data_IF_314912193623
#
_entry.id   IF_314912193623
#
_cell.length_a   1.000
_cell.length_b   1.000
_cell.length_c   1.000
_cell.angle_alpha   90.00
_cell.angle_beta   90.00
_cell.angle_gamma   90.00
#
_symmetry.space_group_name_H-M   'P 1'
#
loop_
_entity.id
_entity.type
_entity.pdbx_description
1 polymer ?
#
# COMPACT_ATOMS: atom_id res chain seq x y z
N UNK A 1 -4.82 34.33 -19.78
CA UNK A 1 -4.10 33.67 -21.29
C UNK A 1 -3.00 32.41 -20.99
N UNK A 2 -2.66 33.28 -19.70
CA UNK A 2 -1.28 32.25 -18.81
C UNK A 2 -1.54 32.18 -17.55
N UNK A 3 -2.56 31.84 -17.09
CA UNK A 3 -3.26 31.83 -15.69
C UNK A 3 -2.97 30.04 -15.37
N UNK A 4 -2.00 29.41 -14.20
CA UNK A 4 -2.21 28.39 -13.60
C UNK A 4 -2.20 28.43 -12.36
N UNK A 5 -2.73 27.33 -11.36
CA UNK A 5 -2.66 27.50 -10.23
C UNK A 5 -1.90 25.59 -10.06
N UNK A 6 -1.11 25.92 -9.14
CA UNK A 6 -0.23 24.40 -8.53
C UNK A 6 -0.88 24.57 -7.12
N UNK A 7 -1.55 23.33 -6.58
CA UNK A 7 -1.51 22.98 -5.44
C UNK A 7 -1.34 22.20 -4.57
N UNK A 8 -0.87 22.14 -3.60
CA UNK A 8 0.07 20.88 -2.28
C UNK A 8 -1.51 19.57 -2.42
N UNK A 9 -1.46 18.74 -2.15
CA UNK A 9 -2.69 17.76 -2.15
C UNK A 9 -3.09 17.56 -0.56
N UNK A 10 -2.55 18.22 0.50
CA UNK A 10 -3.04 18.07 1.44
C UNK A 10 -3.16 19.68 2.22
N UNK A 11 -3.91 20.72 1.34
CA UNK A 11 -4.69 21.48 1.15
C UNK A 11 -6.23 21.07 1.76
N UNK A 12 -6.72 22.22 2.85
CA UNK A 12 -8.24 21.93 3.45
C UNK A 12 -9.06 21.68 2.07
N UNK A 13 -10.29 20.89 1.92
CA UNK A 13 -11.19 20.61 1.21
C UNK A 13 -11.51 22.49 0.78
N UNK A 14 -11.66 23.11 1.41
CA UNK A 14 -12.28 24.19 1.57
C UNK A 14 -11.07 24.72 0.22
N UNK A 15 -9.70 24.98 0.84
CA UNK A 15 -9.09 25.76 -0.15
C UNK A 15 -9.00 24.98 -1.59
N UNK A 16 -9.11 23.71 -1.91
CA UNK A 16 -9.37 23.17 -2.98
C UNK A 16 -10.28 23.67 -3.76
N UNK A 17 -11.15 23.70 -3.51
CA UNK A 17 -12.73 24.46 -3.82
C UNK A 17 -12.63 26.27 -3.82
N UNK A 18 -11.83 26.46 -3.22
CA UNK A 18 -11.86 27.89 -4.11
C UNK A 18 -10.84 27.89 -4.96
N UNK A 19 -9.59 27.49 -5.01
CA UNK A 19 -8.45 27.09 -5.73
C UNK A 19 -9.41 26.72 -7.52
N UNK A 20 -10.17 25.54 -7.67
CA UNK A 20 -11.13 25.46 -8.72
C UNK A 20 -12.19 26.46 -9.01
N UNK A 21 -12.55 26.99 -7.92
CA UNK A 21 -13.79 28.23 -8.51
C UNK A 21 -12.50 29.17 -9.15
N UNK A 22 -11.87 30.01 -8.21
CA UNK A 22 -11.21 30.58 -9.09
C UNK A 22 -10.51 30.47 -10.47
N UNK A 23 -10.42 28.97 -10.75
CA UNK A 23 -9.99 29.31 -12.20
C UNK A 23 -10.99 28.91 -13.13
N UNK A 24 -12.35 28.60 -12.81
CA UNK A 24 -13.34 28.89 -13.67
C UNK A 24 -14.05 29.98 -13.69
N UNK A 25 -13.50 30.87 -12.58
CA UNK A 25 -14.20 32.53 -12.83
C UNK A 25 -12.81 33.13 -13.69
N UNK A 26 -11.47 32.85 -14.02
CA UNK A 26 -10.77 33.28 -14.80
C UNK A 26 -10.65 32.51 -16.08
N UNK A 27 -11.28 31.44 -16.09
CA UNK A 27 -11.75 30.70 -17.28
C UNK A 27 -10.34 30.02 -17.66
N UNK A 28 -9.95 29.53 -17.02
CA UNK A 28 -8.25 28.40 -17.23
C UNK A 28 -8.52 27.39 -16.87
N UNK A 29 -8.17 26.18 -17.55
CA UNK A 29 -8.09 24.81 -17.64
C UNK A 29 -6.74 24.45 -16.71
N UNK A 30 -5.94 25.35 -16.29
CA UNK A 30 -4.52 25.24 -15.95
C UNK A 30 -4.37 25.31 -14.32
N UNK A 31 -5.07 23.87 -13.42
CA UNK A 31 -5.01 23.70 -12.12
C UNK A 31 -4.51 22.74 -12.12
N UNK A 32 -3.29 22.82 -11.63
CA UNK A 32 -2.06 21.21 -11.19
C UNK A 32 -2.46 21.22 -9.64
N UNK A 33 -2.37 19.88 -9.32
CA UNK A 33 -2.46 19.36 -7.84
C UNK A 33 -1.14 17.95 -7.68
N UNK A 34 -0.34 18.43 -6.45
CA UNK A 34 0.35 17.34 -6.08
C UNK A 34 -0.22 15.62 -5.77
N UNK A 35 -1.75 15.59 -6.01
CA UNK A 35 -2.46 14.65 -5.42
C UNK A 35 -2.16 13.61 -6.51
N UNK A 36 -2.09 14.23 -7.72
CA UNK A 36 -1.94 12.87 -9.00
C UNK A 36 -0.64 12.39 -8.95
N UNK A 37 -0.01 13.14 -8.43
CA UNK A 37 1.58 12.46 -8.32
C UNK A 37 1.39 11.36 -6.85
N UNK A 38 0.76 12.19 -5.93
CA UNK A 38 0.98 11.40 -4.35
C UNK A 38 0.25 10.29 -4.47
N UNK A 39 -1.62 10.13 -4.99
CA UNK A 39 -2.02 9.05 -4.57
C UNK A 39 -3.07 9.17 -5.75
N UNK A 40 -2.90 9.64 -6.81
CA UNK A 40 -3.34 8.83 -8.29
C UNK A 40 -3.10 8.01 -8.88
N UNK A 41 -2.36 7.06 -8.81
CA UNK A 41 -2.58 5.39 -9.27
C UNK A 41 -3.51 4.99 -8.01
N UNK A 42 -3.00 5.05 -6.56
CA UNK A 42 -3.86 4.07 -5.75
C UNK A 42 -5.15 4.73 -5.87
N UNK A 43 -5.46 5.70 -5.94
CA UNK A 43 -7.14 6.23 -6.22
C UNK A 43 -8.05 5.73 -7.72
N UNK A 44 -7.06 5.73 -8.48
CA UNK A 44 -7.57 4.54 -10.00
C UNK A 44 -7.69 2.95 -9.94
N UNK A 45 -7.00 2.68 -9.18
CA UNK A 45 -7.08 1.33 -8.75
C UNK A 45 -8.27 1.20 -7.86
N UNK A 46 -8.00 1.45 -6.57
CA UNK A 46 -9.33 1.37 -5.55
C UNK A 46 -10.28 1.44 -6.20
N UNK A 47 -10.70 2.97 -7.06
CA UNK A 47 -12.08 3.16 -8.07
C UNK A 47 -12.69 2.03 -8.74
N UNK A 48 -11.45 1.19 -9.43
CA UNK A 48 -11.54 0.12 -10.56
C UNK A 48 -11.95 -0.96 -9.95
N UNK A 49 -11.40 -1.33 -8.67
CA UNK A 49 -11.24 -2.83 -7.95
C UNK A 49 -12.21 -2.47 -6.79
N UNK A 50 -12.74 -1.72 -5.98
CA UNK A 50 -13.70 -1.62 -5.16
C UNK A 50 -14.46 -0.75 -4.71
N UNK A 51 -14.68 0.49 -6.53
CA UNK A 51 -15.12 1.49 -6.07
C UNK A 51 -15.42 2.44 -5.69
N UNK A 52 -14.53 2.60 -4.77
CA UNK A 52 -14.07 3.25 -3.95
C UNK A 52 -12.83 3.46 -2.92
N UNK A 53 -12.44 4.11 -2.22
CA UNK A 53 -11.27 4.76 -2.25
C UNK A 53 -11.34 3.92 -0.39
N UNK A 54 -10.89 2.54 0.17
CA UNK A 54 -10.88 1.87 1.19
C UNK A 54 -10.13 2.47 2.20
N UNK A 55 -10.44 2.34 3.47
CA UNK A 55 -9.64 3.04 4.69
C UNK A 55 -9.25 1.84 5.69
N UNK A 56 -7.98 1.73 6.08
CA UNK A 56 -7.16 0.76 7.14
C UNK A 56 -8.61 0.43 8.56
N UNK A 57 -8.66 -0.26 8.75
CA UNK A 57 -9.58 -0.60 10.23
C UNK A 57 -8.63 -1.15 10.74
N UNK A 58 -8.11 -0.54 12.03
CA UNK A 58 -7.08 -0.70 13.09
C UNK A 58 -7.83 -1.41 14.09
N UNK A 59 -8.74 -1.26 14.27
CA UNK A 59 -10.10 -1.70 15.13
C UNK A 59 -10.37 -3.30 15.16
N UNK A 60 -10.18 -4.15 14.15
CA UNK A 60 -10.33 -5.61 14.12
C UNK A 60 -9.07 -6.03 13.49
N UNK A 61 -8.11 -5.25 13.41
CA UNK A 61 -7.05 -6.34 12.79
C UNK A 61 -6.24 -6.80 13.47
N UNK A 62 -5.61 -8.13 13.50
CA UNK A 62 -4.55 -8.94 13.97
C UNK A 62 -3.34 -9.02 13.36
N UNK A 63 -3.11 -8.41 11.77
CA UNK A 63 -2.11 -7.99 11.01
C UNK A 63 -1.88 -6.86 10.37
N UNK A 64 -0.72 -6.05 10.69
CA UNK A 64 -0.39 -4.77 9.85
C UNK A 64 0.78 -4.71 8.93
N UNK A 65 0.54 -4.51 7.83
CA UNK A 65 2.08 -4.39 6.91
C UNK A 65 2.02 -3.03 6.44
N UNK A 66 3.12 -2.21 6.64
CA UNK A 66 3.26 -1.41 6.40
C UNK A 66 4.48 -1.06 5.61
N UNK A 67 4.11 -0.57 3.82
CA UNK A 67 5.11 -0.17 3.01
C UNK A 67 5.93 0.84 3.18
N UNK A 68 7.32 1.22 3.61
CA UNK A 68 8.11 2.43 3.37
C UNK A 68 7.04 3.17 4.28
N UNK A 69 6.47 2.73 5.18
CA UNK A 69 5.34 4.05 6.45
C UNK A 69 5.95 4.11 7.49
N UNK A 70 6.60 5.24 7.44
CA UNK A 70 6.86 5.37 9.27
C UNK A 70 5.92 6.32 9.59
N UNK A 71 4.63 6.43 10.01
CA UNK A 71 3.73 7.13 10.75
C UNK A 71 4.36 7.93 11.80
N UNK A 72 4.69 7.43 12.77
CA UNK A 72 5.81 8.45 14.31
C UNK A 72 6.38 9.85 13.42
N UNK A 73 7.14 9.20 12.35
CA UNK A 73 7.76 10.74 11.67
C UNK A 73 7.23 11.46 10.63
N UNK A 74 6.00 11.11 9.71
CA UNK A 74 5.20 11.59 9.11
C UNK A 74 3.99 12.62 9.15
N UNK A 75 3.89 12.76 10.97
CA UNK A 75 2.51 13.51 11.25
C UNK A 75 1.32 12.94 11.46
N UNK A 76 1.35 11.69 10.88
CA UNK A 76 0.03 11.01 10.90
C UNK A 76 -0.18 10.20 12.80
N UNK A 77 0.11 11.15 13.15
CA UNK A 77 -0.21 10.68 14.61
C UNK A 77 -1.32 9.78 15.07
N UNK A 78 -2.34 9.44 14.36
CA UNK A 78 -3.54 9.07 14.94
C UNK A 78 -3.25 7.17 14.25
N UNK A 79 -2.71 7.05 13.12
CA UNK A 79 -2.59 5.72 12.17
C UNK A 79 -1.27 5.66 13.35
N UNK A 80 -0.49 6.21 14.00
CA UNK A 80 0.69 5.60 14.95
C UNK A 80 -0.21 5.23 15.97
N UNK A 81 -0.84 5.67 16.69
CA UNK A 81 -1.60 5.40 17.94
C UNK A 81 -2.59 4.29 17.55
N UNK A 82 -3.28 3.95 16.48
CA UNK A 82 -4.27 3.18 16.17
C UNK A 82 -3.35 2.10 16.00
N UNK A 83 -1.77 1.87 15.84
CA UNK A 83 -0.53 0.70 14.96
C UNK A 83 -0.54 0.61 16.20
N UNK A 84 -0.24 1.30 17.53
CA UNK A 84 0.14 0.81 19.32
C UNK A 84 -0.77 0.10 19.64
N UNK A 85 -2.20 0.24 19.56
CA UNK A 85 -3.26 -0.16 19.99
C UNK A 85 -3.94 -1.43 19.26
N UNK A 86 -3.32 -1.62 18.41
CA UNK A 86 -3.68 -2.83 17.70
C UNK A 86 -2.46 -3.61 18.47
N UNK A 87 -1.16 -3.54 18.30
CA UNK A 87 -0.09 -4.02 18.97
C UNK A 87 -0.66 -5.05 20.60
N UNK A 88 -0.89 -3.49 21.26
CA UNK A 88 -1.36 -3.61 22.62
C UNK A 88 -2.01 -4.71 22.56
N UNK A 89 -3.15 -5.16 21.53
CA UNK A 89 -4.10 -6.33 21.47
C UNK A 89 -3.46 -7.67 21.01
N UNK A 90 -1.83 -7.53 20.72
CA UNK A 90 -1.09 -8.80 19.94
C UNK A 90 -1.48 -8.88 18.47
N UNK A 91 -1.76 -7.42 18.14
CA UNK A 91 -1.87 -7.81 16.69
C UNK A 91 -0.23 -7.39 15.85
N UNK A 92 0.36 -8.68 14.81
CA UNK A 92 1.53 -8.27 14.16
C UNK A 92 1.61 -7.37 13.20
N UNK A 93 3.19 -7.08 13.30
CA UNK A 93 3.38 -6.56 12.45
C UNK A 93 4.43 -6.38 11.10
N UNK A 94 4.54 -6.34 9.76
CA UNK A 94 5.25 -6.72 9.35
C UNK A 94 5.98 -5.23 8.56
N UNK A 95 7.04 -5.06 8.29
CA UNK A 95 7.47 -4.18 7.84
C UNK A 95 8.42 -3.85 6.69
N UNK A 96 8.35 -3.17 5.89
CA UNK A 96 9.09 -3.66 4.20
C UNK A 96 9.56 -2.05 3.69
N UNK A 97 10.86 -2.12 4.76
CA UNK A 97 11.48 -0.78 4.51
C UNK A 97 12.91 -1.22 4.16
N UNK A 98 13.51 -0.24 3.41
CA UNK A 98 15.55 -0.38 3.21
C UNK A 98 16.09 0.01 4.41
N UNK A 99 15.86 1.15 5.33
CA UNK A 99 15.97 1.42 6.74
C UNK A 99 15.58 0.91 7.61
N UNK A 100 16.30 0.76 8.55
CA UNK A 100 16.04 0.54 10.22
C UNK A 100 15.17 1.50 10.77
N UNK A 101 13.86 1.48 10.41
CA UNK A 101 12.82 2.97 11.30
C UNK A 101 12.30 2.18 12.22
N UNK A 102 12.00 3.69 13.13
CA UNK A 102 11.16 3.06 14.49
C UNK A 102 10.06 2.30 14.60
N UNK A 103 9.38 1.67 13.26
CA UNK A 103 8.33 0.61 13.20
C UNK A 103 9.07 -0.35 12.68
N UNK A 104 10.22 -0.39 12.04
CA UNK A 104 11.16 -1.80 11.80
C UNK A 104 11.73 -2.04 12.62
N UNK A 105 12.55 -1.55 14.12
CA UNK A 105 12.53 -1.73 14.98
C UNK A 105 11.52 -2.76 15.99
N UNK A 106 10.65 -2.23 16.21
CA UNK A 106 9.38 -3.16 17.26
C UNK A 106 8.82 -3.99 16.09
N UNK A 107 8.74 -4.15 14.73
CA UNK A 107 8.38 -5.23 13.85
C UNK A 107 8.55 -6.74 14.25
N UNK A 108 7.67 -7.71 13.62
CA UNK A 108 7.94 -9.07 13.79
C UNK A 108 8.12 -9.41 12.88
N UNK A 109 8.32 -8.65 11.58
CA UNK A 109 8.96 -9.32 10.71
C UNK A 109 9.84 -7.91 9.47
N UNK A 110 10.79 -7.74 9.37
CA UNK A 110 11.12 -6.41 8.98
C UNK A 110 11.95 -6.71 7.38
N UNK A 111 11.11 -6.84 6.32
CA UNK A 111 11.61 -7.24 5.23
C UNK A 111 12.65 -5.80 5.08
N UNK A 112 14.15 -5.86 4.48
CA UNK A 112 14.85 -4.74 4.14
C UNK A 112 15.03 -4.79 2.29
N UNK A 113 14.02 -4.94 1.59
CA UNK A 113 13.92 -4.77 0.34
C UNK A 113 14.73 -3.45 -0.52
N UNK A 114 15.18 -3.99 -1.50
CA UNK A 114 15.95 -2.21 -2.24
C UNK A 114 14.85 -1.84 -2.80
N UNK A 115 15.17 -0.10 -2.90
CA UNK A 115 14.04 0.40 -3.26
C UNK A 115 13.50 0.00 -4.69
N UNK A 116 12.12 0.33 -4.53
CA UNK A 116 11.98 0.63 -6.50
C UNK A 116 11.29 -1.09 -6.66
N UNK A 117 11.08 -1.90 -5.51
CA UNK A 117 11.14 -3.72 -6.04
C UNK A 117 10.00 -4.32 -5.05
N UNK A 118 8.82 -3.01 -4.64
CA UNK A 118 7.67 -3.34 -4.35
C UNK A 118 7.00 -4.49 -4.67
N UNK A 119 6.37 -4.22 -6.33
CA UNK A 119 5.86 -5.00 -6.91
C UNK A 119 6.54 -6.73 -7.03
N UNK A 120 8.10 -6.41 -6.94
CA UNK A 120 8.11 -7.76 -7.36
C UNK A 120 8.26 -8.61 -5.76
N UNK A 121 7.72 -7.78 -4.65
CA UNK A 121 7.83 -8.64 -3.38
C UNK A 121 5.82 -8.54 -3.43
N UNK A 122 5.34 -7.76 -3.71
CA UNK A 122 3.85 -8.10 -3.79
C UNK A 122 3.44 -9.41 -4.77
N UNK A 123 4.42 -9.81 -5.68
CA UNK A 123 4.22 -11.07 -6.95
C UNK A 123 4.50 -12.48 -6.46
N UNK A 124 5.80 -11.54 -5.43
CA UNK A 124 6.02 -13.30 -4.37
C UNK A 124 5.47 -13.06 -3.35
N UNK A 125 4.70 -12.44 -2.49
CA UNK A 125 3.86 -12.87 -1.79
C UNK A 125 2.32 -13.67 -2.19
N UNK A 126 1.92 -13.02 -3.48
CA UNK A 126 1.13 -13.91 -3.96
C UNK A 126 1.14 -15.25 -4.52
N UNK A 127 2.54 -15.62 -4.80
CA UNK A 127 3.14 -16.66 -5.55
C UNK A 127 2.75 -17.38 -4.08
N UNK A 128 3.36 -17.17 -2.63
CA UNK A 128 3.17 -18.16 -1.84
C UNK A 128 1.24 -18.53 -1.59
N UNK A 129 1.07 -17.46 -1.46
CA UNK A 129 -0.63 -17.00 -1.07
C UNK A 129 -1.07 -18.06 -2.39
N UNK A 130 -1.05 -18.05 -3.61
CA UNK A 130 -1.61 -19.22 -4.41
C UNK A 130 -1.07 -20.51 -4.27
N UNK A 131 0.05 -20.64 -4.07
CA UNK A 131 0.79 -21.84 -4.34
C UNK A 131 0.06 -23.01 -2.98
N UNK A 132 0.39 -22.17 -1.81
CA UNK A 132 -0.50 -22.82 -0.46
C UNK A 132 -1.90 -22.98 -0.80
N UNK A 133 -2.49 -22.14 -1.13
CA UNK A 133 -3.98 -21.62 -1.32
C UNK A 133 -4.57 -21.13 -0.17
N UNK A 134 -4.12 -20.30 0.21
CA UNK A 134 -4.20 -19.44 1.61
C UNK A 134 -4.77 -18.14 1.07
N UNK A 135 -5.94 -18.32 0.50
CA UNK A 135 -6.99 -17.64 -0.52
C UNK A 135 -8.10 -17.73 -0.31
N UNK A 136 -9.33 -17.10 -0.38
CA UNK A 136 -10.75 -17.17 0.18
C UNK A 136 -10.91 -17.29 -1.17
N UNK A 137 -11.25 -18.64 -1.74
CA UNK A 137 -11.35 -19.72 -2.42
C UNK A 137 -12.89 -18.92 -2.82
N UNK A 138 -14.39 -18.90 -2.15
CA UNK A 138 -15.73 -18.78 -2.58
C UNK A 138 -15.27 -17.22 -2.73
N UNK A 139 -14.64 -16.53 -2.62
CA UNK A 139 -14.83 -14.77 -2.58
C UNK A 139 -13.92 -14.50 -3.65
N UNK A 140 -13.03 -15.34 -4.59
CA UNK A 140 -12.03 -14.97 -5.37
C UNK A 140 -13.31 -15.92 -6.20
N UNK A 141 -13.74 -16.93 -6.69
CA UNK A 141 -14.93 -17.48 -7.36
C UNK A 141 -16.22 -16.38 -7.41
N UNK A 142 -17.17 -16.12 -6.57
CA UNK A 142 -18.10 -15.44 -6.60
C UNK A 142 -17.75 -13.53 -6.73
N UNK A 143 -16.93 -12.66 -6.66
CA UNK A 143 -16.70 -11.71 -6.48
C UNK A 143 -15.29 -11.01 -7.55
N UNK A 144 -14.28 -11.86 -7.72
CA UNK A 144 -13.27 -11.68 -8.51
C UNK A 144 -13.46 -12.10 -10.32
N UNK A 145 -12.94 -10.90 -11.02
CA UNK A 145 -12.56 -11.21 -12.28
C UNK A 145 -10.77 -10.80 -12.41
N UNK A 146 -10.41 -12.01 -13.56
CA UNK A 146 -9.20 -11.83 -13.84
C UNK A 146 -8.23 -12.48 -12.98
N UNK A 147 -8.37 -13.58 -12.46
CA UNK A 147 -7.85 -14.23 -11.19
C UNK A 147 -6.57 -15.19 -12.18
N UNK A 148 -7.22 -15.62 -13.65
CA UNK A 148 -6.28 -16.52 -13.78
C UNK A 148 -5.20 -15.89 -14.64
N UNK A 149 -5.41 -14.88 -15.16
CA UNK A 149 -4.89 -13.96 -15.93
C UNK A 149 -3.13 -13.08 -14.56
N UNK A 150 -4.18 -13.30 -13.66
CA UNK A 150 -2.86 -12.84 -12.08
C UNK A 150 -2.51 -13.84 -12.18
N UNK A 151 -2.71 -14.80 -12.17
CA UNK A 151 -1.74 -16.11 -11.80
C UNK A 151 -0.79 -16.56 -12.73
N UNK A 152 -0.80 -16.32 -13.94
CA UNK A 152 -0.22 -16.78 -14.61
C UNK A 152 1.22 -15.68 -14.86
N UNK A 153 0.69 -14.74 -14.45
CA UNK A 153 1.47 -13.54 -14.05
C UNK A 153 2.56 -13.65 -13.08
N UNK A 154 2.43 -13.98 -11.75
CA UNK A 154 2.30 -14.53 -10.60
C UNK A 154 3.50 -15.48 -10.77
N UNK A 155 3.34 -16.52 -11.98
CA UNK A 155 4.15 -17.78 -11.93
C UNK A 155 5.25 -17.18 -12.75
N UNK A 156 5.73 -16.10 -13.30
CA UNK A 156 7.02 -15.96 -13.70
C UNK A 156 7.58 -15.39 -12.78
N UNK A 157 7.10 -15.27 -11.28
CA UNK A 157 7.82 -14.43 -9.97
C UNK A 157 7.99 -15.58 -8.70
N UNK A 158 9.13 -16.67 -9.47
CA UNK A 158 9.07 -17.96 -8.35
C UNK A 158 9.94 -17.29 -7.31
N UNK A 159 10.14 -17.48 -6.04
CA UNK A 159 10.78 -16.58 -4.48
C UNK A 159 12.19 -16.46 -4.74
N UNK A 160 12.79 -17.25 -5.71
CA UNK A 160 14.12 -17.28 -5.94
C UNK A 160 14.52 -15.79 -6.83
N UNK A 161 13.61 -15.96 -7.70
CA UNK A 161 13.50 -14.50 -8.20
C UNK A 161 13.59 -12.97 -7.75
N UNK A 162 12.05 -13.26 -6.78
CA UNK A 162 11.50 -12.29 -5.97
C UNK A 162 13.01 -11.91 -5.43
N UNK A 163 13.81 -12.89 -4.13
CA UNK A 163 14.85 -12.55 -3.78
C UNK A 163 16.09 -11.78 -3.89
N UNK A 164 16.21 -12.42 -5.90
CA UNK A 164 17.12 -11.49 -6.38
C UNK A 164 16.89 -10.32 -6.58
N UNK A 165 15.66 -10.03 -6.70
CA UNK A 165 15.31 -8.49 -6.72
C UNK A 165 14.95 -7.58 -6.15
N UNK A 166 14.78 -8.29 -5.11
CA UNK A 166 14.69 -7.57 -3.99
C UNK A 166 15.66 -7.54 -2.57
N UNK A 167 16.55 -8.45 -2.92
CA UNK A 167 17.40 -8.58 -1.97
C UNK A 167 17.20 -9.22 -0.44
N UNK A 168 16.08 -9.79 -0.29
CA UNK A 168 15.10 -9.88 0.42
C UNK A 168 15.22 -12.01 0.99
N UNK A 169 16.00 -12.75 1.44
CA UNK A 169 15.80 -13.47 1.26
C UNK A 169 14.62 -14.59 1.04
N UNK A 170 14.27 -15.43 0.05
CA UNK A 170 13.04 -16.33 -0.15
C UNK A 170 12.42 -17.10 1.39
N UNK A 171 12.93 -17.45 2.62
CA UNK A 171 12.49 -17.88 3.14
C UNK A 171 11.61 -16.76 4.02
N UNK A 172 12.45 -15.64 4.42
CA UNK A 172 12.00 -14.43 5.10
C UNK A 172 10.90 -13.62 3.95
N UNK A 173 10.59 -13.81 2.67
CA UNK A 173 9.42 -13.87 1.89
C UNK A 173 8.00 -13.95 2.02
N UNK A 174 8.76 -15.60 2.03
CA UNK A 174 7.50 -17.02 2.37
C UNK A 174 7.32 -16.14 4.12
N UNK A 175 7.61 -16.54 4.98
CA UNK A 175 7.33 -15.65 6.38
C UNK A 175 6.46 -15.01 6.14
N UNK A 176 6.68 -13.64 6.18
CA UNK A 176 5.87 -12.73 5.84
C UNK A 176 4.42 -12.99 5.27
N UNK A 177 4.73 -13.77 3.78
CA UNK A 177 3.26 -13.88 3.13
C UNK A 177 2.28 -14.78 3.95
N UNK A 178 2.81 -15.88 4.75
CA UNK A 178 1.92 -16.45 5.37
C UNK A 178 1.73 -15.83 6.68
N UNK A 179 2.44 -15.26 7.12
CA UNK A 179 1.63 -14.44 8.49
C UNK A 179 0.92 -13.60 8.19
N UNK A 180 0.78 -12.70 7.05
CA UNK A 180 -0.40 -11.75 6.46
C UNK A 180 -1.46 -12.90 6.02
N UNK A 181 -0.82 -13.68 5.17
CA UNK A 181 -2.58 -14.76 4.82
C UNK A 181 -3.15 -15.22 6.04
N UNK A 182 -2.60 -16.13 6.84
CA UNK A 182 -3.14 -16.73 7.92
C UNK A 182 -3.69 -15.70 9.44
N UNK A 183 -3.64 -14.07 9.04
CA UNK A 183 -4.16 -13.38 10.19
C UNK A 183 -5.97 -13.15 9.82
N UNK A 184 -6.29 -13.11 10.89
CA UNK A 184 -7.59 -13.09 11.26
C UNK A 184 -7.82 -11.98 10.78
N UNK A 185 -8.11 -11.22 9.85
CA UNK A 185 -8.12 -9.43 9.11
C UNK A 185 -6.68 -9.06 8.97
N UNK A 186 -6.25 -8.46 8.20
CA UNK A 186 -5.01 -8.20 8.42
C UNK A 186 -5.14 -6.57 7.29
N UNK A 187 -4.41 -6.00 7.39
CA UNK A 187 -4.36 -4.49 7.14
C UNK A 187 -3.45 -3.92 6.21
N UNK A 188 -3.44 -3.69 5.63
CA UNK A 188 -1.90 -2.75 4.53
C UNK A 188 -2.26 -1.19 4.49
N UNK A 189 -2.42 -0.29 5.44
CA UNK A 189 -2.75 1.02 5.52
C UNK A 189 -2.06 1.63 4.37
N UNK A 190 -2.82 2.73 3.47
CA UNK A 190 -2.06 3.31 2.41
C UNK A 190 -1.28 4.27 2.46
N UNK A 191 -0.29 4.63 2.03
CA UNK A 191 0.93 5.32 1.74
C UNK A 191 1.45 5.66 0.61
N UNK A 192 1.68 6.76 0.04
CA UNK A 192 2.31 6.98 -0.85
C UNK A 192 3.63 6.98 -1.95
N UNK A 193 4.35 5.97 -0.89
CA UNK A 193 5.68 5.55 -1.31
C UNK A 193 5.37 4.80 -2.66
N UNK A 194 4.49 3.32 -2.74
CA UNK A 194 3.77 2.40 -3.84
C UNK A 194 3.47 3.50 -5.11
N UNK A 195 2.85 4.40 -4.67
CA UNK A 195 2.46 5.33 -5.87
C UNK A 195 3.58 6.18 -6.91
N UNK A 196 4.59 6.28 -5.93
CA UNK A 196 5.87 7.59 -6.58
C UNK A 196 7.11 6.46 -7.20
N UNK A 197 6.93 5.11 -6.95
CA UNK A 197 7.73 4.41 -7.37
C UNK A 197 7.54 4.34 -8.98
N UNK A 198 9.06 4.23 -9.69
CA UNK A 198 9.32 4.32 -11.04
C UNK A 198 9.68 2.55 -11.33
N UNK A 199 8.38 1.53 -11.42
CA UNK A 199 8.75 0.50 -12.00
C UNK A 199 8.84 -0.29 -13.22
#
# INVERSE_FOLDING_TARGET
ESFAVSTSGWNTQTTHSLDRRLMYLVGSPNWISGVALCAGNTAAVNRLTYGWFPMADFGSTNCIVLFGHNPRKHSWTPIYNAIRAAKARGAKVIVLDPRVSDQAEGADIHLRLRAGTDAAMCLGWLKVIFDEGLYDKAFVRDWCVGFDELRQRVDEYPLERVAQITGVPAEDIAAAARMYANADGAVIPWTPITDQQLS
#
